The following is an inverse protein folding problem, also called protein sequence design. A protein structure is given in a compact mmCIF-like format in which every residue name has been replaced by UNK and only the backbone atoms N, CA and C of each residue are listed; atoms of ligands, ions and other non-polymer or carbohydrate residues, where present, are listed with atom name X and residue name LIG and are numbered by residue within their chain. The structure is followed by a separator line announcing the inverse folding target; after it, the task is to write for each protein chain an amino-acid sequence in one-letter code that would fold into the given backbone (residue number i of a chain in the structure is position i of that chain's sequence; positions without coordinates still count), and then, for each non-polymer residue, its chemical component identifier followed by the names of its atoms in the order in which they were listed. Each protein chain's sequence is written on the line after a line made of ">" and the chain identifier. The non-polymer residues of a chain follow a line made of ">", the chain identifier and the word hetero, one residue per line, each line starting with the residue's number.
data_IF_669835320114
#
_entry.id   IF_669835320114
#
_cell.length_a   1.000
_cell.length_b   1.000
_cell.length_c   1.000
_cell.angle_alpha   90.00
_cell.angle_beta   90.00
_cell.angle_gamma   90.00
#
_symmetry.space_group_name_H-M   'P 1'
#
loop_
_entity.id
_entity.type
_entity.pdbx_description
1 polymer ?
#
# COMPACT_ATOMS: atom_id res chain seq x y z
N UNK A 1 10.73 3.21 6.17
CA UNK A 1 9.48 3.99 5.41
C UNK A 1 9.66 4.71 6.21
N UNK A 2 9.40 4.80 7.82
CA UNK A 2 9.33 6.22 8.71
C UNK A 2 9.95 6.85 8.65
N UNK A 3 11.51 6.93 8.55
CA UNK A 3 12.52 8.41 8.31
C UNK A 3 12.08 9.04 6.85
N UNK A 4 11.92 8.03 5.39
CA UNK A 4 11.29 8.71 4.67
C UNK A 4 10.31 9.76 4.27
N UNK A 5 9.04 8.93 5.57
CA UNK A 5 7.71 9.31 5.37
C UNK A 5 7.90 10.70 6.28
N UNK A 6 8.43 10.89 7.69
CA UNK A 6 8.43 12.03 8.33
C UNK A 6 9.12 13.16 7.53
N UNK A 7 10.57 12.71 7.06
CA UNK A 7 11.49 13.60 6.43
C UNK A 7 10.32 14.04 4.63
N UNK A 8 9.51 13.71 4.72
CA UNK A 8 8.81 13.75 3.31
C UNK A 8 7.74 14.80 4.13
N UNK A 9 7.09 14.75 4.99
CA UNK A 9 5.70 15.82 5.52
C UNK A 9 6.85 17.07 5.82
N UNK A 10 7.76 16.97 6.52
CA UNK A 10 8.44 18.48 7.31
C UNK A 10 8.88 19.14 5.58
N UNK A 11 9.47 18.33 4.75
CA UNK A 11 9.80 19.04 3.58
C UNK A 11 8.74 19.74 2.70
N UNK A 12 7.73 19.18 2.73
CA UNK A 12 5.81 19.62 2.44
C UNK A 12 5.99 20.62 2.70
N UNK A 13 5.97 20.71 4.02
CA UNK A 13 5.69 21.85 4.83
C UNK A 13 6.43 23.57 4.52
N UNK A 14 7.78 23.12 3.94
CA UNK A 14 8.87 23.63 4.12
C UNK A 14 8.31 24.29 2.53
N UNK A 15 8.55 23.49 1.73
CA UNK A 15 8.59 24.12 0.49
C UNK A 15 7.25 24.45 0.04
N UNK A 16 6.27 23.79 0.25
CA UNK A 16 4.64 24.17 0.18
C UNK A 16 4.87 25.01 0.79
N UNK A 17 4.49 25.26 1.72
CA UNK A 17 3.97 26.36 2.61
C UNK A 17 4.94 27.53 3.32
N UNK A 18 5.99 27.40 3.50
CA UNK A 18 7.30 28.37 3.49
C UNK A 18 7.71 29.21 2.51
N UNK A 19 8.27 27.78 1.41
CA UNK A 19 8.52 28.58 -0.20
C UNK A 19 7.73 28.80 -0.97
N UNK A 20 6.63 28.44 -0.56
CA UNK A 20 5.67 28.74 -1.71
C UNK A 20 6.18 27.82 -2.98
N UNK A 21 6.63 26.84 -3.33
CA UNK A 21 6.99 26.20 -4.52
C UNK A 21 5.88 25.45 -4.78
N UNK A 22 4.67 25.29 -4.48
CA UNK A 22 3.33 24.38 -5.20
C UNK A 22 3.82 22.66 -5.05
N UNK A 23 3.23 22.32 -6.53
CA UNK A 23 3.59 20.53 -6.59
C UNK A 23 5.07 20.50 -6.88
N UNK A 24 5.57 21.24 -6.79
CA UNK A 24 7.15 21.51 -7.45
C UNK A 24 7.90 21.17 -6.26
N UNK A 25 7.37 21.51 -4.76
CA UNK A 25 7.71 21.42 -3.73
C UNK A 25 7.85 20.28 -3.45
N UNK A 26 6.31 19.63 -3.27
CA UNK A 26 5.88 18.31 -3.53
C UNK A 26 6.58 17.22 -3.60
N UNK A 27 6.94 17.55 -4.67
CA UNK A 27 7.78 16.41 -6.20
C UNK A 27 9.27 16.24 -5.06
N UNK A 28 10.19 17.54 -4.89
CA UNK A 28 11.11 17.90 -4.32
C UNK A 28 11.26 16.74 -2.55
N UNK A 29 10.30 17.66 -2.24
CA UNK A 29 10.04 16.90 -1.05
C UNK A 29 9.92 15.31 -0.78
N UNK A 30 9.07 14.93 -1.97
CA UNK A 30 8.73 13.06 -1.87
C UNK A 30 10.18 12.05 -2.51
N UNK A 31 10.79 13.11 -3.64
CA UNK A 31 12.19 12.60 -4.00
C UNK A 31 13.54 12.60 -2.99
N UNK A 32 13.61 13.64 -2.13
CA UNK A 32 14.49 13.86 -0.96
C UNK A 32 13.67 12.45 0.26
N UNK A 33 12.79 12.22 0.58
CA UNK A 33 12.45 11.54 1.10
C UNK A 33 12.48 10.08 1.04
N UNK A 34 12.54 9.50 0.11
CA UNK A 34 12.45 8.01 -0.45
C UNK A 34 14.03 8.35 -0.49
N UNK A 35 14.90 8.92 -1.27
CA UNK A 35 16.21 8.90 -1.14
C UNK A 35 17.01 8.63 -0.14
N UNK A 36 16.84 9.03 0.73
CA UNK A 36 16.94 9.29 1.94
C UNK A 36 16.97 8.03 3.09
N UNK A 37 15.05 7.64 2.79
CA UNK A 37 14.90 6.07 3.23
C UNK A 37 15.80 5.31 2.44
N UNK A 38 15.94 5.58 1.01
CA UNK A 38 16.62 4.22 0.59
C UNK A 38 18.31 4.35 0.58
N UNK A 39 19.09 5.11 0.90
CA UNK A 39 20.27 5.25 1.80
C UNK A 39 20.23 4.56 2.67
N UNK A 40 19.48 5.05 3.95
CA UNK A 40 19.17 4.54 5.46
C UNK A 40 19.31 3.12 5.14
N UNK A 41 18.38 2.09 4.15
CA UNK A 41 18.01 0.92 3.92
C UNK A 41 19.46 0.28 3.44
N UNK A 42 20.16 1.02 2.13
CA UNK A 42 21.86 0.51 1.82
C UNK A 42 22.68 0.33 2.63
N UNK A 43 22.39 1.77 4.02
CA UNK A 43 23.27 1.39 4.81
C UNK A 43 23.58 0.29 5.85
N UNK A 44 22.46 -0.02 6.02
CA UNK A 44 22.00 -1.16 7.17
C UNK A 44 22.51 -2.33 6.33
N UNK A 45 22.39 -2.18 5.29
CA UNK A 45 22.90 -3.74 4.63
C UNK A 45 24.58 -3.63 3.83
N UNK A 46 24.69 -2.61 3.86
CA UNK A 46 26.18 -2.80 3.74
C UNK A 46 27.24 -2.72 4.78
N UNK A 47 26.42 -1.71 6.04
CA UNK A 47 27.95 -1.52 7.21
C UNK A 47 27.30 -2.76 8.40
N UNK A 48 26.38 -3.66 8.41
CA UNK A 48 26.43 -4.74 9.35
C UNK A 48 25.84 -4.12 10.58
N UNK A 49 26.30 -3.19 10.88
CA UNK A 49 26.03 -2.68 12.28
C UNK A 49 25.19 -1.02 12.19
N UNK A 50 24.82 -0.65 12.51
CA UNK A 50 24.18 0.80 12.43
C UNK A 50 24.95 1.29 14.02
N UNK A 51 25.77 2.66 13.65
CA UNK A 51 26.27 3.40 15.03
C UNK A 51 25.30 3.88 16.33
N UNK A 52 23.55 3.35 15.98
CA UNK A 52 22.55 3.93 16.88
C UNK A 52 21.86 2.30 17.28
N UNK A 53 21.71 2.13 18.50
CA UNK A 53 20.71 1.28 18.94
C UNK A 53 18.97 2.19 19.16
N UNK A 54 18.48 1.50 18.59
CA UNK A 54 16.83 2.38 19.07
C UNK A 54 16.25 1.08 19.84
N UNK A 55 15.92 2.73 20.68
CA UNK A 55 15.59 1.90 22.16
C UNK A 55 13.47 2.51 21.90
N UNK A 56 12.87 1.36 21.20
CA UNK A 56 11.22 0.92 21.04
C UNK A 56 10.63 0.56 22.16
N UNK A 57 9.98 1.22 22.95
CA UNK A 57 8.95 0.93 23.82
C UNK A 57 9.78 -0.55 24.75
N UNK A 58 10.88 -0.11 25.37
CA UNK A 58 11.47 -1.13 26.10
C UNK A 58 12.90 -1.98 25.61
N UNK A 59 12.36 -2.40 24.61
CA UNK A 59 13.49 -3.29 23.75
C UNK A 59 14.34 -2.53 22.93
N UNK A 60 15.40 -2.94 22.92
CA UNK A 60 16.79 -3.06 22.26
C UNK A 60 16.91 -3.40 21.58
N UNK A 61 16.20 -3.00 20.34
CA UNK A 61 16.80 -3.13 18.71
C UNK A 61 17.99 -3.21 18.44
N UNK A 62 18.56 -4.14 18.61
CA UNK A 62 19.92 -4.68 17.90
C UNK A 62 19.67 -4.38 16.20
N UNK A 63 20.33 -3.51 15.78
CA UNK A 63 20.63 -3.04 14.47
C UNK A 63 21.60 -4.04 13.79
N UNK A 64 21.52 -5.02 14.04
CA UNK A 64 22.73 -6.60 13.44
C UNK A 64 22.22 -7.07 12.33
N UNK A 65 22.17 -6.39 11.19
CA UNK A 65 22.03 -7.32 9.84
C UNK A 65 22.96 -8.36 10.03
N UNK A 66 22.35 -10.20 9.56
CA UNK A 66 22.88 -11.06 9.32
C UNK A 66 23.17 -11.04 8.10
N UNK A 67 22.58 -10.28 6.89
CA UNK A 67 22.76 -10.29 5.56
C UNK A 67 24.11 -9.11 5.17
N UNK A 68 24.78 -9.29 4.52
CA UNK A 68 25.85 -8.50 3.96
C UNK A 68 25.97 -8.56 2.59
N UNK A 69 26.04 -7.64 1.86
CA UNK A 69 26.04 -7.47 0.69
C UNK A 69 27.56 -7.43 0.42
N UNK A 70 27.68 -8.92 -0.52
CA UNK A 70 29.21 -8.79 -0.64
C UNK A 70 29.55 -8.94 -2.04
N UNK A 71 30.27 -8.10 -2.65
CA UNK A 71 30.65 -7.50 -4.15
C UNK A 71 31.32 -8.91 -5.00
N UNK A 72 31.27 -10.04 -4.55
CA UNK A 72 31.15 -11.31 -4.90
C UNK A 72 30.33 -11.94 -5.87
N UNK A 73 29.14 -11.38 -5.07
CA UNK A 73 27.94 -12.22 -5.90
C UNK A 73 26.75 -11.56 -6.39
N UNK A 74 27.65 -10.13 -6.78
CA UNK A 74 26.89 -8.99 -7.73
C UNK A 74 27.06 -9.29 -8.89
N UNK A 75 27.59 -10.66 -9.02
CA UNK A 75 27.80 -10.99 -10.95
C UNK A 75 26.28 -11.76 -11.48
N UNK A 76 25.68 -10.93 -12.60
CA UNK A 76 24.42 -11.61 -12.90
C UNK A 76 24.14 -12.95 -12.83
N UNK A 77 23.32 -13.61 -12.51
CA UNK A 77 23.16 -15.25 -12.30
C UNK A 77 22.03 -15.05 -13.75
N UNK A 78 21.91 -15.82 -14.43
CA UNK A 78 20.82 -15.56 -15.41
C UNK A 78 19.63 -16.47 -14.97
N UNK A 79 19.89 -18.10 -14.32
CA UNK A 79 18.98 -18.66 -13.71
C UNK A 79 18.19 -17.84 -12.24
N UNK A 80 19.02 -17.26 -11.60
CA UNK A 80 18.49 -16.10 -10.49
C UNK A 80 17.49 -15.19 -11.26
N UNK A 81 17.74 -14.60 -11.91
CA UNK A 81 16.74 -13.30 -12.58
C UNK A 81 16.30 -14.39 -13.13
N UNK A 82 16.04 -15.21 -13.68
CA UNK A 82 14.60 -15.82 -14.58
C UNK A 82 13.72 -16.37 -13.49
N UNK A 83 13.84 -16.71 -12.02
CA UNK A 83 13.74 -16.90 -10.58
C UNK A 83 12.74 -15.81 -10.76
N UNK A 84 13.53 -14.70 -9.72
CA UNK A 84 13.05 -13.67 -9.89
C UNK A 84 12.06 -12.97 -10.46
N UNK A 85 12.28 -13.08 -12.04
CA UNK A 85 11.05 -12.36 -12.83
C UNK A 85 9.90 -13.91 -12.84
N UNK A 86 10.00 -14.57 -12.57
CA UNK A 86 8.67 -15.30 -12.86
C UNK A 86 8.08 -15.21 -11.32
N UNK A 87 8.13 -14.99 -10.24
CA UNK A 87 7.66 -14.77 -9.22
C UNK A 87 6.93 -13.14 -9.16
N UNK A 88 7.89 -12.23 -10.22
CA UNK A 88 7.17 -10.59 -10.43
C UNK A 88 6.26 -10.36 -11.51
N UNK A 89 6.11 -11.61 -12.46
CA UNK A 89 5.15 -11.56 -13.48
C UNK A 89 3.72 -11.34 -13.10
N UNK A 90 3.11 -12.48 -11.63
CA UNK A 90 1.94 -12.00 -11.49
C UNK A 90 1.64 -10.65 -10.88
N UNK A 91 2.47 -10.33 -9.90
CA UNK A 91 2.22 -8.85 -9.26
C UNK A 91 2.13 -7.79 -10.56
N UNK A 92 2.86 -8.01 -11.15
CA UNK A 92 2.87 -6.85 -12.60
C UNK A 92 1.44 -7.40 -13.73
N UNK A 93 1.75 -8.07 -13.78
CA UNK A 93 -0.12 -8.75 -14.47
C UNK A 93 -1.20 -7.97 -13.58
N UNK A 94 -1.44 -8.31 -12.51
CA UNK A 94 -2.07 -7.56 -11.90
C UNK A 94 -2.34 -6.16 -11.79
N UNK A 95 -1.23 -5.26 -11.47
CA UNK A 95 -0.88 -4.18 -11.66
C UNK A 95 -1.12 -3.09 -13.03
N UNK A 96 -0.91 -4.12 -13.85
CA UNK A 96 -1.33 -3.54 -15.16
C UNK A 96 -2.57 -3.85 -15.50
N UNK A 97 -3.04 -4.80 -14.98
CA UNK A 97 -4.36 -5.21 -15.05
C UNK A 97 -5.40 -3.75 -14.83
N UNK A 98 -5.03 -3.73 -13.32
CA UNK A 98 -6.04 -2.67 -12.59
C UNK A 98 -5.81 -1.69 -13.21
N UNK A 99 -4.66 -1.03 -13.78
CA UNK A 99 -4.60 0.24 -14.42
C UNK A 99 -5.30 0.57 -15.80
N UNK A 100 -5.16 -0.77 -16.48
CA UNK A 100 -6.34 -0.87 -17.82
C UNK A 100 -7.40 -0.62 -17.29
N UNK A 101 -8.09 -1.47 -16.41
CA UNK A 101 -9.40 -1.07 -15.70
C UNK A 101 -9.33 0.53 -15.51
N UNK A 102 -8.91 1.01 -14.54
CA UNK A 102 -8.89 2.44 -13.82
C UNK A 102 -8.99 3.15 -15.39
N UNK A 103 -7.91 3.68 -16.47
CA UNK A 103 -8.25 4.31 -17.66
C UNK A 103 -9.59 3.62 -18.02
N UNK A 104 -10.08 2.50 -18.71
CA UNK A 104 -11.42 2.48 -18.95
C UNK A 104 -12.60 3.21 -18.61
N UNK A 105 -12.70 2.94 -16.66
CA UNK A 105 -13.35 2.98 -16.12
C UNK A 105 -13.64 4.51 -15.98
N UNK A 106 -12.35 5.63 -15.73
CA UNK A 106 -12.58 6.49 -15.86
C UNK A 106 -13.18 7.33 -17.03
N UNK A 107 -12.70 6.68 -18.33
CA UNK A 107 -13.50 7.04 -19.50
C UNK A 107 -14.97 6.77 -19.45
N UNK A 108 -15.72 5.76 -19.25
CA UNK A 108 -17.04 5.33 -18.90
C UNK A 108 -17.47 6.02 -18.31
N UNK A 109 -17.24 6.71 -16.96
CA UNK A 109 -17.67 7.65 -16.24
C UNK A 109 -17.82 9.23 -16.97
N UNK A 110 -16.72 9.91 -17.36
CA UNK A 110 -16.62 10.73 -18.15
C UNK A 110 -18.02 11.00 -19.57
N UNK A 111 -17.47 9.84 -20.15
CA UNK A 111 -18.78 9.47 -20.89
C UNK A 111 -20.22 9.63 -20.93
N UNK A 112 -20.43 9.24 -19.35
CA UNK A 112 -22.14 8.92 -18.94
C UNK A 112 -22.09 9.86 -18.08
N UNK A 113 -21.25 10.05 -16.92
CA UNK A 113 -21.71 11.05 -15.47
C UNK A 113 -21.46 12.41 -16.08
N UNK A 114 -20.17 12.06 -17.10
CA UNK A 114 -19.69 14.13 -17.15
C UNK A 114 -18.79 14.53 -16.12
N UNK A 115 -18.64 15.81 -15.62
CA UNK A 115 -18.24 16.29 -15.07
C UNK A 115 -18.37 15.85 -13.00
N UNK A 116 -19.40 15.74 -13.00
CA UNK A 116 -19.93 15.25 -11.83
C UNK A 116 -19.91 13.65 -11.53
N UNK A 117 -20.14 13.12 -12.60
CA UNK A 117 -19.49 11.49 -12.16
C UNK A 117 -17.84 11.38 -11.95
N UNK A 118 -17.06 12.23 -12.33
CA UNK A 118 -15.61 12.33 -12.19
C UNK A 118 -15.28 12.42 -11.13
N UNK A 119 -16.07 13.95 -10.87
CA UNK A 119 -15.95 14.42 -9.55
C UNK A 119 -16.24 13.16 -8.34
N UNK A 120 -17.64 12.57 -8.44
CA UNK A 120 -17.29 11.42 -7.71
C UNK A 120 -16.35 9.82 -7.38
N UNK A 121 -16.17 9.99 -8.93
CA UNK A 121 -14.63 8.66 -8.85
C UNK A 121 -13.56 8.90 -8.15
N UNK A 122 -13.12 10.27 -8.09
CA UNK A 122 -12.14 10.83 -7.61
C UNK A 122 -12.27 11.35 -6.24
N UNK A 123 -13.45 11.21 -5.64
CA UNK A 123 -13.95 11.15 -3.93
C UNK A 123 -13.36 9.69 -3.67
N UNK A 124 -13.81 8.79 -4.45
CA UNK A 124 -13.52 7.38 -4.28
C UNK A 124 -12.89 6.78 -4.48
N UNK A 125 -11.66 7.33 -5.46
CA UNK A 125 -10.38 7.05 -5.91
C UNK A 125 -9.45 7.47 -4.47
N UNK A 126 -10.22 8.44 -3.57
CA UNK A 126 -9.11 9.17 -2.85
C UNK A 126 -9.30 8.24 -1.63
N UNK A 127 -10.32 7.25 -1.24
CA UNK A 127 -10.82 6.85 0.30
C UNK A 127 -10.31 5.46 -0.25
N UNK A 128 -10.70 4.83 -1.25
CA UNK A 128 -9.76 3.31 -1.70
C UNK A 128 -8.28 2.95 -1.24
N UNK A 129 -7.60 3.77 -1.45
CA UNK A 129 -5.99 3.66 -1.10
C UNK A 129 -5.81 3.62 -0.07
N UNK A 130 -6.86 4.32 1.08
CA UNK A 130 -6.73 3.94 2.85
C UNK A 130 -7.06 2.88 2.89
N UNK A 131 -8.04 1.75 2.35
CA UNK A 131 -8.73 0.27 2.81
C UNK A 131 -7.73 -0.30 2.23
N UNK A 132 -7.36 -0.31 1.17
CA UNK A 132 -6.55 -1.35 0.36
C UNK A 132 -5.25 -0.78 0.71
N UNK A 133 -4.55 -0.34 1.57
CA UNK A 133 -3.33 -0.50 1.55
C UNK A 133 -3.09 -0.73 3.11
N UNK A 134 -4.04 -0.47 4.30
CA UNK A 134 -4.34 -1.11 4.92
C UNK A 134 -4.79 -2.65 4.87
N UNK A 135 -5.16 -3.34 4.33
CA UNK A 135 -5.09 -4.99 3.80
C UNK A 135 -3.77 -5.06 3.65
N UNK A 136 -3.43 -4.66 2.61
CA UNK A 136 -2.05 -4.59 1.93
C UNK A 136 -0.65 -4.71 3.17
N UNK A 137 -0.75 -3.99 4.13
CA UNK A 137 -0.34 -4.00 5.21
C UNK A 137 -0.45 -5.42 6.26
N UNK A 138 -1.28 -5.79 6.57
CA UNK A 138 -1.43 -7.16 7.32
C UNK A 138 -1.22 -8.41 6.67
N UNK A 139 -0.94 -7.90 5.04
CA UNK A 139 -0.53 -9.46 4.03
C UNK A 139 1.21 -9.29 3.85
N UNK A 140 1.75 -7.99 4.14
CA UNK A 140 3.08 -7.79 3.86
C UNK A 140 3.90 -8.32 5.47
N UNK A 141 3.12 -7.63 6.02
CA UNK A 141 3.46 -8.46 7.69
C UNK A 141 3.23 -10.11 7.88
N UNK A 142 2.38 -10.62 7.01
CA UNK A 142 2.15 -12.07 7.40
C UNK A 142 3.29 -12.86 6.57
N UNK A 143 3.83 -12.05 5.02
CA UNK A 143 4.70 -12.31 4.33
C UNK A 143 5.94 -13.27 4.78
N UNK A 144 6.64 -12.68 5.74
CA UNK A 144 7.76 -13.09 5.75
C UNK A 144 7.95 -14.40 6.79
N UNK A 145 6.19 -14.31 7.45
CA UNK A 145 6.18 -15.39 8.79
C UNK A 145 6.14 -16.52 7.80
N UNK A 146 4.78 -16.71 6.75
CA UNK A 146 4.44 -18.00 5.95
C UNK A 146 5.48 -17.79 5.36
N UNK A 147 6.62 -17.32 4.53
CA UNK A 147 7.40 -18.01 4.13
C UNK A 147 8.98 -18.36 4.85
N UNK A 148 9.08 -18.20 6.41
CA UNK A 148 10.19 -18.23 6.90
C UNK A 148 9.51 -19.69 7.55
N UNK A 149 8.56 -19.71 8.02
CA UNK A 149 7.54 -21.00 8.39
C UNK A 149 7.61 -22.23 7.47
N UNK A 150 7.34 -21.78 5.93
CA UNK A 150 7.17 -22.63 4.85
C UNK A 150 8.39 -23.35 4.47
N UNK A 151 9.54 -22.71 4.70
CA UNK A 151 10.75 -22.75 3.77
C UNK A 151 11.36 -24.18 5.38
N UNK A 152 10.78 -23.83 6.59
CA UNK A 152 11.19 -24.62 7.95
C UNK A 152 10.32 -25.89 8.48
N UNK A 153 9.18 -26.34 6.83
CA UNK A 153 8.45 -27.31 6.85
C UNK A 153 7.32 -27.11 8.09
N UNK A 154 7.19 -26.31 8.75
CA UNK A 154 5.80 -25.85 9.54
C UNK A 154 4.73 -25.44 9.49
N UNK A 155 3.97 -26.20 8.33
CA UNK A 155 2.64 -26.04 7.48
C UNK A 155 1.36 -25.46 8.87
N UNK A 156 1.81 -26.07 9.99
CA UNK A 156 0.29 -25.63 10.78
C UNK A 156 0.77 -24.31 11.35
N UNK A 157 2.37 -23.69 11.62
CA UNK A 157 2.20 -22.38 11.69
C UNK A 157 1.80 -21.19 9.91
N UNK A 158 1.79 -21.78 9.03
CA UNK A 158 1.82 -21.21 8.42
C UNK A 158 0.16 -21.02 7.68
N UNK A 159 -0.31 -22.05 8.26
CA UNK A 159 -2.35 -22.00 8.19
C UNK A 159 -2.67 -21.32 8.86
N UNK A 160 -1.97 -21.01 10.56
CA UNK A 160 -1.95 -20.26 11.38
C UNK A 160 -1.97 -19.00 10.53
N UNK A 161 -1.00 -18.72 10.85
CA UNK A 161 -0.22 -17.15 9.64
C UNK A 161 -1.69 -16.92 9.01
N UNK A 162 -1.64 -17.64 8.00
CA UNK A 162 -2.67 -17.35 6.75
C UNK A 162 -4.15 -16.77 7.29
N UNK A 163 -4.59 -18.11 8.18
CA UNK A 163 -6.06 -17.77 8.77
C UNK A 163 -6.04 -16.62 9.92
N UNK A 164 -4.97 -15.73 10.56
CA UNK A 164 -4.59 -14.64 11.22
C UNK A 164 -4.84 -13.65 10.23
N UNK A 165 -3.93 -13.36 9.47
CA UNK A 165 -4.58 -12.50 8.05
C UNK A 165 -5.63 -12.63 7.79
N UNK A 166 -6.09 -13.31 7.15
CA UNK A 166 -7.93 -13.69 6.64
C UNK A 166 -9.10 -12.86 7.47
N UNK A 167 -8.82 -13.49 9.23
CA UNK A 167 -9.52 -12.78 10.16
C UNK A 167 -9.60 -11.66 10.08
N UNK A 168 -7.98 -10.77 10.11
CA UNK A 168 -7.81 -9.10 10.19
C UNK A 168 -8.05 -8.37 9.40
N UNK A 169 -7.73 -9.39 7.99
CA UNK A 169 -8.72 -8.27 7.03
C UNK A 169 -9.86 -8.18 6.75
N UNK A 170 -10.38 -8.92 7.51
CA UNK A 170 -11.95 -9.34 7.15
C UNK A 170 -12.60 -8.58 7.79
N UNK A 171 -12.16 -8.26 9.20
CA UNK A 171 -12.63 -7.56 10.48
C UNK A 171 -12.32 -5.68 9.86
N UNK A 172 -10.85 -5.50 9.44
CA UNK A 172 -10.58 -4.23 8.74
C UNK A 172 -10.83 -4.03 7.65
N UNK A 173 -11.93 -4.68 6.71
CA UNK A 173 -12.69 -4.78 5.56
C UNK A 173 -13.78 -4.05 6.36
N UNK A 174 -14.75 -4.86 7.02
CA UNK A 174 -15.84 -4.50 7.57
C UNK A 174 -15.83 -3.38 8.03
N UNK A 175 -15.00 -2.69 8.86
CA UNK A 175 -15.32 -1.68 9.73
C UNK A 175 -14.93 -0.54 8.57
N UNK A 176 -14.36 -0.27 7.42
CA UNK A 176 -14.17 0.36 6.34
C UNK A 176 -15.79 0.62 5.90
N UNK A 177 -16.34 -1.07 5.45
CA UNK A 177 -17.40 -1.17 5.01
C UNK A 177 -18.45 -0.54 5.53
N UNK A 178 -18.41 -0.73 6.92
CA UNK A 178 -19.54 -0.16 8.01
C UNK A 178 -19.45 1.57 7.69
N UNK A 179 -18.47 2.16 7.53
CA UNK A 179 -17.97 3.81 7.44
C UNK A 179 -18.77 3.77 6.58
N UNK A 180 -18.06 3.53 5.14
CA UNK A 180 -18.65 4.22 3.83
C UNK A 180 -20.39 3.98 3.90
N UNK A 181 -20.92 2.76 4.26
CA UNK A 181 -22.46 1.95 4.60
C UNK A 181 -22.98 3.39 5.29
N UNK A 182 -22.81 3.66 6.63
CA UNK A 182 -23.10 4.66 7.15
C UNK A 182 -23.42 6.16 7.00
N UNK A 183 -21.94 6.76 6.85
CA UNK A 183 -21.94 8.04 6.51
C UNK A 183 -21.23 8.43 5.76
N UNK A 184 -21.71 8.20 4.26
CA UNK A 184 -21.59 8.35 2.86
C UNK A 184 -21.32 10.02 2.57
N UNK A 185 -22.53 10.75 3.42
CA UNK A 185 -22.55 12.23 2.86
C UNK A 185 -21.74 12.67 3.54
N UNK A 186 -20.88 12.72 4.71
CA UNK A 186 -20.12 13.06 5.75
C UNK A 186 -18.92 12.92 4.99
N UNK A 187 -18.37 11.64 4.00
CA UNK A 187 -17.18 11.40 3.30
C UNK A 187 -17.43 12.46 2.04
N UNK A 188 -18.56 12.50 1.24
CA UNK A 188 -18.35 13.30 0.08
C UNK A 188 -18.12 14.83 0.63
N UNK A 189 -18.68 15.21 1.62
CA UNK A 189 -19.04 16.77 2.16
C UNK A 189 -17.45 16.89 2.22
N UNK A 190 -16.68 16.18 3.28
CA UNK A 190 -15.13 16.60 3.49
C UNK A 190 -14.23 16.91 2.13
N UNK A 191 -14.57 16.44 1.18
CA UNK A 191 -13.63 16.84 -0.02
C UNK A 191 -14.45 18.12 -0.90
N UNK A 192 -15.78 18.05 -1.00
CA UNK A 192 -16.37 19.27 -1.63
C UNK A 192 -18.09 19.88 -0.73
N UNK A 193 -17.63 20.40 0.27
CA UNK A 193 -18.39 20.92 1.46
C UNK A 193 -19.88 22.05 0.29
N UNK A 194 -19.39 22.42 -1.10
CA UNK A 194 -20.69 22.85 -1.96
C UNK A 194 -21.32 21.96 -2.71
N UNK A 195 -21.53 20.98 -2.58
CA UNK A 195 -21.76 19.72 -3.39
C UNK A 195 -23.38 19.68 -3.43
N UNK A 196 -23.94 20.15 -4.72
CA UNK A 196 -25.14 20.35 -4.80
C UNK A 196 -26.08 19.23 -4.71
N UNK A 197 -27.27 19.41 -4.07
CA UNK A 197 -27.76 18.06 -3.76
C UNK A 197 -28.20 16.90 -4.53
N UNK A 198 -28.58 17.25 -5.78
CA UNK A 198 -28.84 16.15 -6.64
C UNK A 198 -27.42 15.13 -6.83
N UNK A 199 -26.22 15.86 -6.96
CA UNK A 199 -24.61 14.90 -6.77
C UNK A 199 -24.45 14.38 -5.60
N UNK A 200 -24.85 14.81 -4.60
CA UNK A 200 -24.88 14.02 -3.53
C UNK A 200 -25.56 13.12 -3.24
N UNK A 201 -27.19 13.10 -3.41
CA UNK A 201 -27.70 12.01 -3.61
C UNK A 201 -26.85 10.22 -4.87
N UNK A 202 -26.63 10.94 -6.04
CA UNK A 202 -25.95 10.39 -6.30
C UNK A 202 -24.46 9.99 -5.89
N UNK A 203 -23.84 10.61 -5.44
CA UNK A 203 -22.41 10.27 -4.58
C UNK A 203 -22.76 9.37 -3.53
N UNK A 204 -23.60 9.00 -2.90
CA UNK A 204 -23.85 8.43 -1.87
C UNK A 204 -24.38 6.85 -2.26
N UNK A 205 -24.99 6.89 -3.61
CA UNK A 205 -25.13 5.63 -3.63
C UNK A 205 -23.85 5.09 -4.46
N UNK A 206 -22.93 5.88 -4.92
CA UNK A 206 -22.08 4.91 -5.95
C UNK A 206 -21.01 4.65 -4.56
N UNK A 207 -20.74 5.30 -3.49
CA UNK A 207 -20.26 5.12 -3.04
C UNK A 207 -20.47 4.05 -2.44
N UNK A 208 -21.43 3.69 -1.89
CA UNK A 208 -22.18 2.46 -1.41
C UNK A 208 -22.20 0.88 -2.76
N UNK A 209 -22.58 1.11 -3.07
CA UNK A 209 -22.11 0.52 -4.68
C UNK A 209 -20.66 -0.36 -4.64
N UNK A 210 -20.17 0.51 -4.80
CA UNK A 210 -18.27 1.07 -4.80
C UNK A 210 -17.72 0.15 -3.66
N UNK A 211 -17.84 0.20 -2.71
CA UNK A 211 -18.10 -0.57 -1.69
C UNK A 211 -18.32 -1.66 -1.25
N UNK A 212 -19.51 -1.53 -1.80
CA UNK A 212 -20.48 -3.10 -1.09
C UNK A 212 -19.55 -4.22 -0.90
N UNK A 213 -18.64 -4.35 -2.01
CA UNK A 213 -17.56 -5.93 -2.30
C UNK A 213 -16.36 -5.40 -1.75
N UNK A 214 -16.43 -4.22 -0.86
CA UNK A 214 -15.12 -4.45 -0.59
C UNK A 214 -14.58 -6.01 0.64
N UNK A 215 -15.07 -5.87 1.20
CA UNK A 215 -14.91 -7.61 1.95
C UNK A 215 -14.14 -8.52 1.24
N UNK A 216 -15.05 -9.26 0.28
CA UNK A 216 -14.10 -10.36 -0.60
C UNK A 216 -13.15 -9.53 -1.80
N UNK A 217 -13.23 -8.55 -1.86
CA UNK A 217 -12.29 -7.72 -2.44
C UNK A 217 -10.53 -7.92 -1.54
N UNK A 218 -10.66 -7.70 -0.31
CA UNK A 218 -9.70 -7.86 0.52
C UNK A 218 -9.03 -9.58 0.63
N UNK A 219 -9.82 -10.53 0.34
CA UNK A 219 -9.22 -11.67 0.30
C UNK A 219 -8.26 -12.08 -1.31
N UNK A 220 -8.96 -11.57 -2.05
CA UNK A 220 -8.07 -11.21 -3.52
C UNK A 220 -6.99 -10.23 -3.19
N UNK A 221 -6.66 -9.39 -2.13
CA UNK A 221 -5.45 -9.19 -2.01
C UNK A 221 -4.29 -10.35 -0.75
N UNK A 222 -4.80 -10.76 0.09
CA UNK A 222 -4.33 -11.94 0.92
C UNK A 222 -4.07 -13.23 0.67
N UNK A 223 -5.38 -13.97 -0.98
CA UNK A 223 -4.77 -15.08 -1.33
C UNK A 223 -3.63 -14.90 -2.24
N UNK A 224 -3.47 -14.02 -3.26
CA UNK A 224 -1.97 -13.86 -4.22
C UNK A 224 -0.95 -13.91 -3.29
N UNK A 225 -1.22 -12.60 -2.04
CA UNK A 225 0.67 -12.58 -1.66
C UNK A 225 0.78 -13.80 -0.62
N UNK A 226 -0.59 -14.52 -0.33
CA UNK A 226 0.09 -15.82 0.32
C UNK A 226 1.04 -16.92 -0.63
N UNK A 227 0.08 -17.29 -2.04
CA UNK A 227 0.84 -17.76 -3.08
C UNK A 227 1.93 -17.02 -3.66
N UNK A 228 2.52 -16.07 -3.45
CA UNK A 228 4.12 -15.46 -3.68
C UNK A 228 4.76 -15.10 -2.48
N UNK A 229 4.15 -15.71 -1.12
CA UNK A 229 5.55 -15.79 0.15
C UNK A 229 5.63 -17.74 -0.04
N UNK A 230 4.76 -18.23 -0.30
CA UNK A 230 5.54 -19.45 -0.96
C UNK A 230 5.80 -20.09 -1.85
N UNK A 231 6.64 -19.28 -2.58
CA UNK A 231 7.01 -19.33 -3.87
C UNK A 231 6.14 -20.33 -5.13
N UNK A 232 4.92 -19.96 -4.99
CA UNK A 232 4.00 -20.43 -6.24
C UNK A 232 3.23 -19.02 -6.90
#
# INVERSE_FOLDING_TARGET
>A
MIIGGVTNMILDYIFIVSMKMGIEGAAIATLIGNTLSSIFVMSFMLFRKLPFTINLFGYKLETKSSLKIRWKYLKPNISIIMSILSVGVAPFLLQFASSFVGLITNRIVDLNGGTAGVAIMTIINSYLPIVTMSVYSISQAAQPIIGFNYGAQNYLRVKKALIISIVMAIILSTFFWIVMMLIPRELILFFNEKSKVDSLREGMKAIRIYFSLIIPASLGIIVPNYFQAVGK
#
